data_IF_047322981588
#
_entry.id   IF_047322981588
#
_cell.length_a   1.000
_cell.length_b   1.000
_cell.length_c   1.000
_cell.angle_alpha   90.00
_cell.angle_beta   90.00
_cell.angle_gamma   90.00
#
_symmetry.space_group_name_H-M   'P 1'
#
loop_
_entity.id
_entity.type
_entity.pdbx_description
1 polymer ?
#
# COMPACT_ATOMS: atom_id res chain seq x y z
N UNK A 1 -10.10 0.29 -12.29
CA UNK A 1 -8.64 -0.79 -12.73
C UNK A 1 -9.50 -1.49 -11.04
N UNK A 2 -8.93 -3.04 -11.29
CA UNK A 2 -9.30 -4.26 -10.54
C UNK A 2 -8.14 -3.65 -9.12
N UNK A 3 -8.30 -4.00 -7.78
CA UNK A 3 -7.58 -3.77 -6.96
C UNK A 3 -7.56 -5.37 -6.93
N UNK A 4 -6.11 -5.34 -6.59
CA UNK A 4 -5.23 -7.06 -6.49
C UNK A 4 -3.91 -7.05 -6.03
N UNK A 5 -3.67 -7.49 -4.96
CA UNK A 5 -2.16 -8.07 -4.40
C UNK A 5 -2.23 -9.51 -5.06
N UNK A 6 -1.28 -10.02 -5.88
CA UNK A 6 -0.99 -11.32 -6.13
C UNK A 6 0.49 -11.69 -5.59
N UNK A 7 0.76 -12.60 -4.74
CA UNK A 7 2.34 -13.11 -4.32
C UNK A 7 2.46 -14.74 -4.82
N UNK A 8 3.43 -14.73 -5.25
CA UNK A 8 3.94 -15.53 -6.93
C UNK A 8 5.43 -16.33 -6.25
N UNK A 9 5.97 -17.18 -5.97
CA UNK A 9 7.29 -17.61 -5.49
C UNK A 9 7.56 -18.74 -6.38
N UNK A 10 8.68 -18.32 -7.29
CA UNK A 10 9.52 -19.01 -7.89
C UNK A 10 11.29 -19.19 -8.08
N UNK A 11 11.48 -20.23 -8.01
CA UNK A 11 12.83 -20.22 -7.89
C UNK A 11 14.25 -19.11 -7.07
N UNK A 12 13.43 -19.56 -5.58
CA UNK A 12 14.18 -18.42 -4.50
C UNK A 12 13.93 -16.71 -4.86
N UNK A 13 13.03 -16.60 -5.83
CA UNK A 13 12.53 -15.06 -5.57
C UNK A 13 10.87 -15.40 -5.57
N UNK A 14 10.39 -14.05 -4.56
CA UNK A 14 9.29 -13.94 -4.16
C UNK A 14 8.74 -12.82 -5.00
N UNK A 15 7.93 -12.90 -6.05
CA UNK A 15 7.22 -11.63 -6.75
C UNK A 15 5.74 -11.47 -6.09
N UNK A 16 5.57 -9.78 -5.46
CA UNK A 16 4.32 -9.44 -5.54
C UNK A 16 3.65 -8.56 -6.27
N UNK A 17 2.91 -8.37 -6.70
CA UNK A 17 2.32 -7.35 -7.27
C UNK A 17 1.31 -6.87 -6.88
N UNK A 18 1.10 -5.42 -6.87
CA UNK A 18 -0.04 -4.72 -6.37
C UNK A 18 -0.66 -3.70 -7.00
N UNK A 19 -1.62 -3.77 -7.38
CA UNK A 19 -2.84 -3.19 -8.77
C UNK A 19 -4.08 -2.92 -7.92
N UNK A 20 -4.14 -0.89 -8.23
CA UNK A 20 -5.50 -0.54 -7.89
C UNK A 20 -5.42 -0.06 -6.41
N UNK A 21 -6.24 -0.06 -5.53
CA UNK A 21 -6.34 0.62 -4.63
C UNK A 21 -6.10 -0.40 -2.97
N UNK A 22 -5.29 0.05 -2.62
CA UNK A 22 -4.16 -0.58 -1.34
C UNK A 22 -5.25 -0.80 -0.53
N UNK A 23 -5.84 -1.60 0.54
CA UNK A 23 -6.64 -1.56 1.55
C UNK A 23 -8.12 -1.70 1.49
N UNK A 24 -8.68 -0.82 1.99
CA UNK A 24 -10.08 -0.97 1.82
C UNK A 24 -10.50 0.68 0.84
N UNK A 25 -11.00 0.09 -0.54
CA UNK A 25 -11.45 2.11 -0.99
C UNK A 25 -12.38 2.82 -0.51
N UNK A 26 -12.01 4.04 -0.41
CA UNK A 26 -12.46 5.30 0.47
C UNK A 26 -13.62 5.42 0.31
N UNK A 27 -14.31 5.06 -1.00
CA UNK A 27 -15.81 4.95 -1.24
C UNK A 27 -16.90 3.82 -0.47
N UNK A 28 -16.20 3.20 0.41
CA UNK A 28 -16.74 2.04 1.02
C UNK A 28 -16.37 1.76 2.55
N UNK A 29 -16.14 3.32 2.78
CA UNK A 29 -15.67 3.72 4.51
C UNK A 29 -17.14 3.82 5.33
N UNK A 30 -18.02 4.35 4.36
CA UNK A 30 -19.12 4.51 5.08
C UNK A 30 -20.50 4.43 4.59
N UNK A 31 -20.42 3.88 3.34
CA UNK A 31 -21.82 3.55 2.55
C UNK A 31 -21.87 1.71 2.47
N UNK A 32 -20.74 1.06 3.23
CA UNK A 32 -20.75 -0.70 2.86
C UNK A 32 -20.36 -1.18 4.01
N UNK A 33 -20.66 -0.88 5.24
CA UNK A 33 -19.96 -1.90 6.37
C UNK A 33 -19.45 -3.38 6.32
N UNK A 34 -20.68 -4.03 5.73
CA UNK A 34 -20.02 -5.58 5.61
C UNK A 34 -19.23 -5.44 4.35
N UNK A 35 -19.09 -4.99 3.41
CA UNK A 35 -18.50 -5.35 2.32
C UNK A 35 -16.71 -4.73 2.77
N UNK A 36 -16.87 -3.11 3.57
CA UNK A 36 -15.82 -3.04 4.11
C UNK A 36 -14.22 -3.57 4.75
N UNK A 37 -15.58 -4.39 6.08
CA UNK A 37 -14.98 -5.15 7.30
C UNK A 37 -14.35 -6.43 6.53
N UNK A 38 -14.94 -6.95 5.20
CA UNK A 38 -14.32 -8.29 4.70
C UNK A 38 -13.54 -7.76 3.95
N UNK A 39 -13.15 -6.47 3.55
CA UNK A 39 -12.25 -6.24 2.69
C UNK A 39 -10.82 -6.01 3.51
N UNK A 40 -11.19 -5.64 4.72
CA UNK A 40 -10.38 -5.11 5.92
C UNK A 40 -9.50 -6.62 5.89
N UNK A 41 -10.19 -7.85 6.27
CA UNK A 41 -9.73 -8.61 6.86
C UNK A 41 -9.04 -9.48 5.85
N UNK A 42 -9.21 -9.62 4.66
CA UNK A 42 -8.71 -9.88 2.85
C UNK A 42 -7.22 -9.11 3.04
N UNK A 43 -7.30 -8.00 3.35
CA UNK A 43 -6.28 -6.96 3.18
C UNK A 43 -5.06 -7.15 4.27
N UNK A 44 -5.79 -7.61 5.40
CA UNK A 44 -5.01 -7.80 6.43
C UNK A 44 -4.42 -9.36 6.93
N UNK A 45 -5.13 -10.11 5.71
CA UNK A 45 -4.76 -11.84 5.88
C UNK A 45 -3.34 -11.91 4.84
N UNK A 46 -3.38 -10.82 3.66
CA UNK A 46 -2.58 -10.62 2.45
C UNK A 46 -0.82 -9.94 3.65
N UNK A 47 -1.66 -8.74 4.22
CA UNK A 47 -0.11 -8.19 4.98
C UNK A 47 0.32 -9.55 5.47
N UNK A 48 -0.05 -10.09 6.21
CA UNK A 48 0.06 -11.59 7.70
C UNK A 48 1.37 -12.05 6.29
N UNK A 49 0.67 -12.63 5.12
CA UNK A 49 1.41 -13.76 4.09
C UNK A 49 2.59 -12.93 3.56
N UNK A 50 2.57 -11.62 3.75
CA UNK A 50 3.64 -11.16 3.09
C UNK A 50 4.61 -10.60 4.18
N UNK A 51 4.03 -10.58 5.40
CA UNK A 51 5.37 -10.64 6.57
C UNK A 51 5.83 -12.28 6.84
N UNK A 52 5.23 -13.22 6.09
CA UNK A 52 5.95 -14.59 6.63
C UNK A 52 6.27 -15.24 5.32
N UNK A 53 6.30 -14.14 4.30
CA UNK A 53 7.81 -14.68 3.43
C UNK A 53 8.85 -15.46 3.72
N UNK A 54 9.26 -16.51 2.76
CA UNK A 54 10.96 -16.61 3.53
C UNK A 54 11.54 -17.08 2.30
N UNK A 55 11.90 -15.65 1.46
CA UNK A 55 12.62 -15.82 0.77
C UNK A 55 13.81 -15.24 0.45
N UNK A 56 15.20 -15.45 0.13
CA UNK A 56 15.95 -14.39 0.08
C UNK A 56 15.72 -13.19 -0.79
N UNK A 57 15.10 -13.34 -2.20
CA UNK A 57 15.07 -11.99 -3.20
C UNK A 57 13.63 -11.99 -3.36
N UNK A 58 13.05 -10.70 -3.15
CA UNK A 58 11.32 -9.96 -3.05
C UNK A 58 11.40 -9.23 -4.48
N UNK A 59 10.86 -9.04 -5.08
CA UNK A 59 10.48 -8.33 -6.05
C UNK A 59 9.03 -7.53 -6.21
N UNK A 60 9.05 -6.16 -5.86
CA UNK A 60 7.21 -5.86 -5.61
C UNK A 60 7.04 -4.77 -6.90
N UNK A 61 6.42 -5.93 -8.02
CA UNK A 61 5.95 -4.43 -8.91
C UNK A 61 4.48 -3.85 -8.20
N UNK A 62 4.70 -2.62 -8.56
CA UNK A 62 3.59 -1.09 -7.98
C UNK A 62 2.83 -0.56 -9.32
N UNK A 63 1.83 -0.73 -9.13
CA UNK A 63 0.81 0.26 -9.98
C UNK A 63 -0.51 0.58 -9.15
N UNK A 64 -0.36 1.59 -8.23
CA UNK A 64 -1.46 1.78 -7.19
C UNK A 64 -1.19 3.29 -7.32
N UNK A 65 -2.82 3.66 -7.15
CA UNK A 65 -3.74 5.12 -6.50
C UNK A 65 -3.39 5.65 -4.85
N UNK A 66 -2.66 3.89 -4.25
CA UNK A 66 -2.67 4.15 -3.10
C UNK A 66 -3.34 3.65 -1.97
N UNK A 67 -3.93 3.68 -0.45
CA UNK A 67 -4.52 3.55 0.37
C UNK A 67 -3.87 3.56 1.61
N UNK A 68 -3.51 2.06 1.82
CA UNK A 68 -2.83 1.64 3.46
C UNK A 68 -1.13 1.52 3.43
N UNK A 69 -0.67 1.59 4.31
CA UNK A 69 0.62 1.67 4.27
C UNK A 69 1.47 -0.08 4.61
N UNK A 70 0.14 -0.72 5.72
CA UNK A 70 1.09 -1.76 6.48
C UNK A 70 1.90 -2.55 5.38
N UNK A 71 2.13 -2.69 4.47
CA UNK A 71 2.54 -3.56 3.73
C UNK A 71 4.01 -3.01 3.42
N UNK A 72 3.91 -1.51 3.50
CA UNK A 72 5.57 -1.25 3.86
C UNK A 72 6.47 -1.72 4.45
N UNK A 73 5.80 -1.99 6.46
CA UNK A 73 6.40 -2.14 7.40
C UNK A 73 6.53 -3.56 7.51
N UNK A 74 5.28 -4.46 6.70
CA UNK A 74 5.65 -6.09 6.40
C UNK A 74 6.97 -6.33 5.60
N UNK A 75 7.10 -5.88 4.75
CA UNK A 75 8.26 -5.76 3.50
C UNK A 75 9.33 -5.50 4.40
N UNK A 76 9.69 -4.27 5.19
CA UNK A 76 10.66 -4.05 6.11
C UNK A 76 10.90 -4.87 7.45
N UNK A 77 10.28 -6.16 8.15
CA UNK A 77 10.73 -6.96 8.71
C UNK A 77 11.15 -8.07 7.89
N UNK A 78 11.48 -8.13 6.86
CA UNK A 78 11.83 -9.47 6.47
C UNK A 78 13.47 -9.43 6.18
N UNK A 79 14.02 -10.41 6.53
CA UNK A 79 15.34 -10.46 6.29
C UNK A 79 15.41 -10.91 4.20
N UNK A 80 15.32 -10.17 3.46
CA UNK A 80 15.05 -10.12 2.01
C UNK A 80 15.93 -9.01 1.63
N UNK A 81 16.49 -9.45 0.02
CA UNK A 81 16.94 -8.57 -0.50
C UNK A 81 15.39 -8.23 -1.63
N UNK A 82 15.41 -6.84 -1.44
CA UNK A 82 13.98 -6.37 -1.58
C UNK A 82 13.86 -5.14 -2.80
N UNK A 83 13.52 -5.33 -4.33
CA UNK A 83 13.40 -4.43 -5.16
C UNK A 83 12.08 -4.14 -5.33
N UNK A 84 11.69 -2.65 -5.65
CA UNK A 84 10.40 -1.96 -5.80
C UNK A 84 10.64 -1.34 -7.09
N UNK A 85 9.51 -1.89 -7.98
CA UNK A 85 9.19 -1.66 -9.21
C UNK A 85 8.13 -0.42 -9.81
N UNK A 86 8.44 0.75 -10.26
CA UNK A 86 7.00 1.10 -10.19
C UNK A 86 6.82 1.37 -11.54
N UNK A 87 5.52 1.23 -12.15
CA UNK A 87 5.25 1.20 -13.34
C UNK A 87 3.84 1.88 -13.91
N UNK A 88 3.59 2.38 -15.03
CA UNK A 88 2.21 3.01 -15.04
C UNK A 88 2.18 4.46 -13.72
N UNK A 89 1.19 4.01 -13.24
CA UNK A 89 0.64 4.92 -11.75
C UNK A 89 1.03 4.70 -10.33
N UNK A 90 1.62 5.35 -10.06
CA UNK A 90 2.37 4.95 -8.61
C UNK A 90 2.50 6.72 -7.21
N UNK A 91 0.75 6.40 -6.61
CA UNK A 91 0.91 7.41 -6.07
C UNK A 91 0.47 6.84 -4.50
N UNK A 92 0.63 8.55 -3.74
CA UNK A 92 0.26 8.48 -2.22
C UNK A 92 1.14 7.41 -1.38
N UNK A 93 0.33 6.40 -0.79
CA UNK A 93 0.86 5.50 0.12
C UNK A 93 1.96 4.32 -0.69
N UNK A 94 1.46 3.93 -1.71
CA UNK A 94 2.10 3.45 -2.79
C UNK A 94 3.58 3.83 -2.77
N UNK A 95 3.78 5.19 -2.47
CA UNK A 95 4.90 5.42 -3.20
C UNK A 95 5.95 5.37 -1.56
N UNK A 96 5.05 5.39 -0.68
CA UNK A 96 5.77 4.56 0.80
C UNK A 96 6.12 3.12 0.77
N UNK A 97 5.40 1.98 0.19
CA UNK A 97 5.56 1.12 0.03
C UNK A 97 6.82 0.86 -0.96
N UNK A 98 7.05 1.68 -1.91
CA UNK A 98 8.42 1.65 -2.93
C UNK A 98 9.49 2.15 -1.77
N UNK A 99 9.11 2.54 -0.86
CA UNK A 99 10.84 3.23 0.12
C UNK A 99 10.81 1.73 0.88
N UNK A 100 10.39 0.20 0.79
CA UNK A 100 10.75 -0.56 1.43
C UNK A 100 12.02 -1.32 0.48
N UNK A 101 12.37 -0.81 -0.56
CA UNK A 101 13.51 -1.80 -0.90
C UNK A 101 14.65 -1.34 -0.36
N UNK A 102 15.30 -2.60 -0.58
CA UNK A 102 16.52 -2.05 -0.11
C UNK A 102 17.76 -1.29 -0.99
N UNK A 103 18.71 -0.68 -0.67
CA UNK A 103 19.69 0.44 -0.75
C UNK A 103 20.03 0.22 -2.53
N UNK A 104 19.40 1.19 -3.24
CA UNK A 104 19.82 0.93 -4.68
C UNK A 104 18.69 0.11 -5.87
N UNK A 105 17.20 -0.05 -5.34
CA UNK A 105 16.73 -1.35 -5.49
C UNK A 105 15.38 -0.64 -5.74
N UNK A 106 15.37 0.70 -5.42
CA UNK A 106 14.11 1.21 -6.28
C UNK A 106 13.97 1.60 -7.93
N UNK A 107 13.24 0.97 -8.37
CA UNK A 107 13.14 1.39 -10.20
C UNK A 107 11.76 1.98 -10.17
N UNK A 108 12.32 2.89 -11.39
CA UNK A 108 10.83 3.46 -12.37
C UNK A 108 11.26 3.36 -13.49
N UNK A 109 9.82 2.96 -14.03
CA UNK A 109 9.46 2.92 -15.63
C UNK A 109 9.49 3.92 -15.80
N UNK A 110 10.61 4.62 -17.12
CA UNK A 110 10.45 5.30 -18.26
C UNK A 110 9.28 6.87 -18.01
N UNK A 111 7.94 6.27 -18.00
CA UNK A 111 6.69 6.50 -18.46
C UNK A 111 6.08 6.72 -17.15
N UNK A 112 6.64 5.99 -16.15
CA UNK A 112 5.39 5.93 -14.62
C UNK A 112 5.26 7.64 -14.20
N UNK A 113 4.32 7.50 -13.45
CA UNK A 113 3.69 8.52 -13.25
C UNK A 113 3.97 8.37 -11.52
N UNK A 114 4.29 9.19 -10.84
CA UNK A 114 4.58 8.90 -9.28
C UNK A 114 4.55 10.23 -8.38
N UNK A 115 3.52 9.84 -8.35
CA UNK A 115 2.43 11.07 -7.40
C UNK A 115 3.00 10.92 -5.73
N UNK A 116 3.57 12.11 -5.13
CA UNK A 116 3.43 12.68 -3.51
C UNK A 116 2.70 13.33 -3.82
N UNK A 117 1.91 13.55 -2.13
CA UNK A 117 1.08 14.65 -1.42
C UNK A 117 0.98 14.52 -0.06
N UNK A 118 0.70 15.58 0.09
CA UNK A 118 0.05 15.72 1.48
C UNK A 118 -1.28 15.17 2.01
N UNK A 119 -1.61 14.51 2.82
CA UNK A 119 -2.55 13.50 3.58
C UNK A 119 -3.86 14.53 3.21
N UNK A 120 -4.80 14.12 2.49
CA UNK A 120 -6.26 14.69 2.25
C UNK A 120 -7.23 13.83 3.22
N UNK A 121 -7.77 14.44 3.69
CA UNK A 121 -9.26 13.52 4.34
C UNK A 121 -10.84 14.37 4.41
N UNK A 122 -12.21 13.69 3.98
CA UNK A 122 -12.93 14.50 3.89
C UNK A 122 -13.35 14.64 5.28
N UNK A 123 -13.97 15.79 6.03
CA UNK A 123 -14.41 15.92 7.36
C UNK A 123 -15.87 16.27 7.60
N UNK A 124 -16.85 16.08 7.75
CA UNK A 124 -18.51 16.25 7.90
C UNK A 124 -18.52 16.16 9.59
N UNK A 125 -19.44 16.54 10.07
CA UNK A 125 -19.35 16.94 11.61
C UNK A 125 -19.75 18.12 12.11
N UNK A 126 -19.93 17.86 13.63
CA UNK A 126 -19.75 19.68 14.52
C UNK A 126 -18.18 19.82 14.71
N UNK A 127 -18.26 20.89 15.23
CA UNK A 127 -16.97 21.69 15.40
C UNK A 127 -15.86 20.93 15.83
N UNK A 128 -16.19 19.85 17.15
CA UNK A 128 -15.35 18.83 17.82
C UNK A 128 -14.51 17.68 16.79
N UNK A 129 -15.52 17.54 16.37
CA UNK A 129 -15.43 16.12 15.39
C UNK A 129 -14.67 16.64 13.94
N UNK A 130 -15.05 17.74 13.30
CA UNK A 130 -13.83 18.27 12.59
C UNK A 130 -12.31 18.78 13.11
N UNK A 131 -12.09 19.20 14.44
CA UNK A 131 -11.01 19.28 14.72
C UNK A 131 -10.03 18.28 15.31
N UNK A 132 -11.06 17.29 15.36
CA UNK A 132 -10.07 16.04 15.84
C UNK A 132 -9.64 15.21 14.44
N UNK A 133 -10.12 15.50 13.31
CA UNK A 133 -10.28 15.02 12.30
C UNK A 133 -8.39 15.89 11.68
N UNK A 134 -8.94 17.08 11.68
CA UNK A 134 -7.42 18.35 11.29
C UNK A 134 -6.37 17.66 12.01
N UNK A 135 -6.82 17.31 13.24
CA UNK A 135 -5.20 17.03 14.14
C UNK A 135 -4.89 16.07 13.64
N UNK A 136 -5.99 14.56 13.23
CA UNK A 136 -4.94 13.69 12.76
C UNK A 136 -4.31 13.78 11.55
N UNK A 137 -5.43 14.60 10.77
CA UNK A 137 -4.61 14.75 9.44
C UNK A 137 -3.25 15.28 9.22
N UNK A 138 -3.06 16.99 10.69
CA UNK A 138 -1.46 17.26 10.80
C UNK A 138 -0.60 16.35 11.25
N UNK A 139 -1.07 14.95 11.80
CA UNK A 139 -0.20 14.27 12.67
C UNK A 139 0.41 13.02 10.77
N UNK A 140 -0.69 13.37 10.30
CA UNK A 140 -0.10 12.65 9.24
C UNK A 140 0.90 12.71 8.14
N UNK A 141 0.60 14.20 8.07
CA UNK A 141 1.64 14.94 7.14
C UNK A 141 3.01 15.02 8.02
#
# INVERSE_FOLDING_TARGET
MKSEIQIKNSAGVCRIEIEGTIGVPEEWQFDQPEARVATYEKFRDTVRRIAGIDAPQIVVDIRSTGGDVLIHDALCSLDAHITTRCYGYTASAATIIAQAASPGCREISANALYLIHTAICAAEGNAAEIAGKLDLLRQTD
#
